data_IF_205852510889
#
_entry.id   IF_205852510889
#
_cell.length_a   1.000
_cell.length_b   1.000
_cell.length_c   1.000
_cell.angle_alpha   90.00
_cell.angle_beta   90.00
_cell.angle_gamma   90.00
#
_symmetry.space_group_name_H-M   'P 1'
#
loop_
_entity.id
_entity.type
_entity.pdbx_description
1 polymer ?
#
# COMPACT_ATOMS: atom_id res chain seq x y z
N UNK A 1 -19.20 -7.11 65.03
CA UNK A 1 -18.99 -7.34 63.75
C UNK A 1 -18.80 -6.34 62.79
N UNK A 2 -17.89 -6.43 62.96
CA UNK A 2 -16.88 -5.13 61.67
C UNK A 2 -17.13 -5.27 60.42
N UNK A 3 -17.64 -4.92 59.59
CA UNK A 3 -17.91 -5.10 58.37
C UNK A 3 -16.51 -4.91 57.68
N UNK A 4 -15.63 -5.58 57.24
CA UNK A 4 -14.45 -5.35 56.21
C UNK A 4 -14.97 -4.89 54.96
N UNK A 5 -15.16 -3.50 54.62
CA UNK A 5 -15.38 -3.13 53.55
C UNK A 5 -14.30 -3.53 52.77
N UNK A 6 -14.44 -3.74 51.61
CA UNK A 6 -13.83 -4.70 50.39
C UNK A 6 -12.82 -3.24 49.77
N UNK A 7 -11.02 -3.76 50.44
CA UNK A 7 -10.08 -3.13 49.69
C UNK A 7 -10.15 -2.34 47.93
N UNK A 8 -10.61 -2.61 47.23
CA UNK A 8 -11.54 -2.44 46.26
C UNK A 8 -12.03 -0.84 46.31
N UNK A 9 -12.89 -0.75 47.83
CA UNK A 9 -13.82 0.83 47.54
C UNK A 9 -12.46 2.20 47.86
N UNK A 10 -11.74 1.66 48.20
CA UNK A 10 -10.79 2.62 48.28
C UNK A 10 -9.60 2.69 47.10
N UNK A 11 -9.54 2.25 46.51
CA UNK A 11 -8.75 2.23 44.94
C UNK A 11 -9.08 3.33 43.91
N UNK A 12 -10.58 3.46 44.18
CA UNK A 12 -11.10 4.81 43.32
C UNK A 12 -10.91 5.89 43.70
N UNK A 13 -10.90 6.05 45.48
CA UNK A 13 -10.87 7.67 45.85
C UNK A 13 -9.31 7.84 45.68
N UNK A 14 -7.78 7.39 45.11
CA UNK A 14 -6.87 8.07 45.23
C UNK A 14 -6.76 8.62 43.49
N UNK A 15 -6.53 9.96 43.81
CA UNK A 15 -6.42 11.09 42.25
C UNK A 15 -5.57 10.68 41.79
N UNK A 16 -4.52 9.34 41.81
CA UNK A 16 -3.44 8.69 40.93
C UNK A 16 -4.14 7.75 40.29
N UNK A 17 -5.22 7.03 41.00
CA UNK A 17 -5.56 5.41 40.32
C UNK A 17 -5.84 5.64 38.54
N UNK A 18 -6.64 6.91 38.48
CA UNK A 18 -6.90 7.06 36.83
C UNK A 18 -5.73 7.55 35.95
N UNK A 19 -4.79 8.06 36.85
CA UNK A 19 -3.66 8.03 36.00
C UNK A 19 -2.66 6.83 35.96
N UNK A 20 -2.66 6.39 36.99
CA UNK A 20 -1.97 4.97 36.93
C UNK A 20 -2.98 3.86 35.81
N UNK A 21 -4.10 3.92 35.66
CA UNK A 21 -4.56 3.38 34.95
C UNK A 21 -4.72 4.18 33.66
N UNK A 22 -5.18 4.72 33.38
CA UNK A 22 -5.06 5.29 31.99
C UNK A 22 -3.08 5.22 31.30
N UNK A 23 -2.23 5.60 32.00
CA UNK A 23 -0.82 5.30 31.82
C UNK A 23 -0.17 3.52 31.43
N UNK A 24 -0.86 2.54 32.05
CA UNK A 24 -1.33 0.87 31.53
C UNK A 24 -1.96 0.83 30.19
N UNK A 25 -3.11 1.10 30.00
CA UNK A 25 -4.29 1.40 28.72
C UNK A 25 -3.87 2.02 27.43
N UNK A 26 -3.11 3.07 27.80
CA UNK A 26 -2.48 3.80 26.47
C UNK A 26 -1.47 2.75 25.90
N UNK A 27 -0.10 2.34 25.99
CA UNK A 27 0.59 1.72 25.47
C UNK A 27 0.00 0.02 25.01
N UNK A 28 -1.09 -0.09 25.49
CA UNK A 28 -1.63 -1.58 25.32
C UNK A 28 -2.82 -0.83 24.05
N UNK A 29 -3.68 -0.16 24.03
CA UNK A 29 -4.29 0.75 23.14
C UNK A 29 -3.48 0.72 21.89
N UNK A 30 -2.57 1.81 22.34
CA UNK A 30 -1.53 2.19 21.22
C UNK A 30 -0.94 1.17 19.97
N UNK A 31 -1.04 0.01 20.98
CA UNK A 31 -0.44 -1.27 20.18
C UNK A 31 -1.21 -1.84 19.57
N UNK A 32 -2.25 -2.11 20.11
CA UNK A 32 -3.38 -2.80 19.44
C UNK A 32 -4.10 -1.99 18.25
N UNK A 33 -4.04 -0.56 18.12
CA UNK A 33 -4.25 0.42 17.17
C UNK A 33 -3.45 0.01 15.52
N UNK A 34 -2.08 0.04 16.11
CA UNK A 34 -1.59 0.56 15.01
C UNK A 34 -1.02 -1.25 14.76
N UNK A 35 -0.90 -2.37 15.50
CA UNK A 35 -1.39 -4.07 14.69
C UNK A 35 -2.11 -4.05 13.66
N UNK A 36 -3.32 -3.18 14.29
CA UNK A 36 -4.74 -3.55 13.50
C UNK A 36 -4.61 -2.68 12.00
N UNK A 37 -3.94 -1.49 11.90
CA UNK A 37 -3.54 -0.28 10.60
C UNK A 37 -2.58 -1.74 10.14
N UNK A 38 -1.39 -2.19 10.14
CA UNK A 38 -0.79 -2.80 9.36
C UNK A 38 -1.40 -4.49 9.06
N UNK A 39 -2.27 -4.80 9.69
CA UNK A 39 -3.07 -5.86 9.15
C UNK A 39 -4.00 -5.49 7.74
N UNK A 40 -4.80 -4.45 8.16
CA UNK A 40 -5.36 -3.79 7.12
C UNK A 40 -4.55 -3.79 6.07
N UNK A 41 -3.58 -2.89 6.12
CA UNK A 41 -3.00 -2.49 4.75
C UNK A 41 -2.16 -3.43 4.21
N UNK A 42 -1.74 -4.39 4.49
CA UNK A 42 -1.71 -5.49 4.09
C UNK A 42 -2.75 -6.53 3.54
N UNK A 43 -3.92 -6.49 4.23
CA UNK A 43 -4.92 -7.31 3.32
C UNK A 43 -5.58 -6.45 1.90
N UNK A 44 -5.44 -5.21 2.29
CA UNK A 44 -5.77 -4.32 1.52
C UNK A 44 -4.86 -4.66 -0.24
N UNK A 45 -3.40 -4.15 0.25
CA UNK A 45 -2.27 -4.34 -0.85
C UNK A 45 -3.02 -5.97 -1.76
N UNK A 46 -2.90 -7.25 -0.46
CA UNK A 46 -3.17 -8.43 -0.93
C UNK A 46 -4.64 -8.19 -2.24
N UNK A 47 -5.72 -8.03 -1.56
CA UNK A 47 -6.70 -7.44 -2.91
C UNK A 47 -6.64 -6.75 -3.73
N UNK A 48 -5.92 -5.70 -3.60
CA UNK A 48 -5.66 -5.28 -5.10
C UNK A 48 -4.55 -6.05 -5.83
N UNK A 49 -3.94 -6.53 -4.78
CA UNK A 49 -2.81 -8.16 -6.63
C UNK A 49 -3.39 -8.85 -6.80
N UNK A 50 -4.63 -9.53 -5.99
CA UNK A 50 -5.51 -10.47 -6.63
C UNK A 50 -6.42 -9.92 -7.51
N UNK A 51 -6.79 -9.06 -7.40
CA UNK A 51 -7.80 -8.20 -8.25
C UNK A 51 -7.09 -7.62 -9.50
N UNK A 52 -6.28 -6.97 -9.62
CA UNK A 52 -5.43 -7.22 -10.79
C UNK A 52 -5.03 -7.95 -11.31
N UNK A 53 -4.30 -8.68 -11.04
CA UNK A 53 -3.89 -10.17 -11.76
C UNK A 53 -5.11 -10.45 -12.13
N UNK A 54 -6.06 -10.91 -11.35
CA UNK A 54 -7.41 -11.31 -11.87
C UNK A 54 -8.18 -10.82 -13.36
N UNK A 55 -8.04 -9.89 -13.00
CA UNK A 55 -8.27 -8.71 -14.40
C UNK A 55 -7.73 -8.84 -15.56
N UNK A 56 -6.46 -9.06 -14.94
CA UNK A 56 -5.26 -9.03 -16.25
C UNK A 56 -5.22 -10.50 -17.14
N UNK A 57 -5.70 -11.74 -15.99
CA UNK A 57 -5.55 -13.24 -16.66
C UNK A 57 -7.38 -12.95 -17.30
N UNK A 58 -8.29 -12.52 -16.69
CA UNK A 58 -9.16 -12.31 -17.89
C UNK A 58 -9.82 -11.41 -18.93
N UNK A 59 -8.64 -10.66 -19.03
CA UNK A 59 -8.63 -9.67 -20.03
C UNK A 59 -7.95 -10.42 -21.51
N UNK A 60 -6.53 -11.30 -21.19
CA UNK A 60 -6.32 -12.04 -21.70
C UNK A 60 -6.33 -12.83 -22.34
N UNK A 61 -7.52 -13.88 -21.27
CA UNK A 61 -7.94 -15.08 -22.03
C UNK A 61 -9.29 -14.66 -22.99
N UNK A 62 -10.34 -13.22 -22.61
CA UNK A 62 -10.75 -12.72 -23.30
C UNK A 62 -10.68 -12.44 -24.85
N UNK A 63 -9.22 -12.36 -24.67
CA UNK A 63 -8.84 -11.72 -25.87
C UNK A 63 -8.31 -13.10 -27.10
N UNK A 64 -7.90 -14.13 -26.28
CA UNK A 64 -7.80 -15.11 -27.32
C UNK A 64 -9.07 -15.50 -27.33
N UNK A 65 -9.97 -15.46 -26.52
CA UNK A 65 -11.45 -16.54 -26.70
C UNK A 65 -12.72 -15.66 -28.37
N UNK A 66 -12.58 -14.55 -28.36
CA UNK A 66 -13.26 -13.50 -29.38
C UNK A 66 -12.75 -14.01 -30.89
N UNK A 67 -13.72 -14.96 -31.44
CA UNK A 67 -13.48 -14.62 -33.18
C UNK A 67 -13.81 -13.83 -33.76
N UNK A 68 -14.61 -12.84 -33.18
CA UNK A 68 -14.95 -11.77 -34.04
C UNK A 68 -13.92 -10.50 -34.60
N UNK A 69 -12.63 -10.68 -33.97
CA UNK A 69 -11.92 -9.99 -33.61
C UNK A 69 -10.29 -10.25 -34.83
N UNK A 70 -9.76 -9.41 -35.89
CA UNK A 70 -8.50 -9.90 -36.42
C UNK A 70 -7.88 -10.07 -35.72
N UNK A 71 -6.62 -10.39 -36.39
CA UNK A 71 -5.49 -10.87 -35.14
C UNK A 71 -4.45 -9.67 -35.12
N UNK A 72 -4.32 -8.51 -36.48
CA UNK A 72 -4.39 -7.26 -36.22
C UNK A 72 -4.79 -6.40 -34.87
N UNK A 73 -6.35 -6.50 -34.72
CA UNK A 73 -6.36 -5.93 -33.89
C UNK A 73 -6.33 -5.99 -32.32
N UNK A 74 -6.39 -8.00 -32.57
CA UNK A 74 -5.86 -8.56 -31.22
C UNK A 74 -4.74 -7.91 -30.53
N UNK A 75 -3.56 -8.27 -31.69
CA UNK A 75 -2.25 -7.11 -31.31
C UNK A 75 -2.22 -6.00 -31.04
N UNK A 76 -3.01 -5.50 -30.97
CA UNK A 76 -2.86 -3.75 -30.86
C UNK A 76 -3.48 -4.15 -29.41
N UNK A 77 -4.63 -4.79 -29.17
CA UNK A 77 -5.24 -5.01 -27.55
C UNK A 77 -3.83 -5.53 -26.41
N UNK A 78 -3.34 -6.92 -27.08
CA UNK A 78 -2.58 -7.09 -26.21
C UNK A 78 -1.10 -5.97 -25.76
N UNK A 79 -1.29 -5.13 -27.02
CA UNK A 79 0.09 -4.30 -26.85
C UNK A 79 -0.34 -2.73 -25.74
N UNK A 80 -1.57 -2.88 -25.74
CA UNK A 80 -2.67 -1.92 -24.70
C UNK A 80 -2.64 -2.36 -23.24
N UNK A 81 -3.26 -3.76 -23.21
CA UNK A 81 -3.16 -4.19 -22.82
C UNK A 81 -2.05 -4.56 -21.38
N UNK A 82 -0.35 -4.48 -21.74
CA UNK A 82 0.99 -4.67 -21.38
C UNK A 82 0.90 -3.55 -20.90
N UNK A 83 0.48 -2.79 -21.77
CA UNK A 83 1.21 -0.93 -21.62
C UNK A 83 0.16 -0.71 -20.40
N UNK A 84 -1.07 -0.86 -19.59
CA UNK A 84 -1.79 -0.73 -19.21
C UNK A 84 -1.38 -1.14 -17.63
N UNK A 85 -1.10 -2.44 -17.42
CA UNK A 85 -0.69 -3.49 -16.51
C UNK A 85 0.82 -2.67 -15.97
N UNK A 86 1.12 -2.30 -17.16
CA UNK A 86 2.93 -1.75 -16.44
C UNK A 86 2.61 -0.59 -15.93
N UNK A 87 1.79 0.27 -16.41
CA UNK A 87 1.40 1.62 -15.98
C UNK A 87 0.81 1.75 -14.41
N UNK A 88 -0.07 0.26 -14.45
CA UNK A 88 -0.65 0.12 -12.70
C UNK A 88 0.89 -0.33 -11.89
N UNK A 89 1.80 -1.54 -12.11
CA UNK A 89 2.14 -2.02 -11.11
C UNK A 89 3.44 -1.65 -11.04
N UNK A 90 4.00 0.08 -12.13
CA UNK A 90 5.11 0.52 -11.45
C UNK A 90 4.52 1.47 -10.43
N UNK A 91 3.79 2.15 -10.73
CA UNK A 91 3.36 3.11 -9.11
C UNK A 91 2.85 2.31 -8.09
N UNK A 92 2.26 0.85 -7.86
CA UNK A 92 1.59 0.23 -6.97
C UNK A 92 3.10 -0.21 -6.43
N UNK A 93 3.91 -0.96 -7.35
CA UNK A 93 5.92 -1.10 -6.61
C UNK A 93 5.96 0.03 -5.78
N UNK A 94 6.18 1.20 -6.20
CA UNK A 94 6.86 1.84 -5.67
C UNK A 94 6.16 2.16 -4.31
N UNK A 95 4.81 2.42 -4.32
CA UNK A 95 4.02 2.71 -3.05
C UNK A 95 3.77 0.89 -2.00
N UNK A 96 3.88 0.10 -2.47
CA UNK A 96 3.82 -1.03 -1.93
C UNK A 96 4.92 -1.27 -0.83
N UNK A 97 6.26 -0.98 -1.33
CA UNK A 97 7.66 -1.08 -1.04
C UNK A 97 7.46 -0.24 0.38
N UNK A 98 7.16 0.79 0.36
CA UNK A 98 7.53 1.49 1.50
C UNK A 98 6.46 1.25 2.63
N UNK A 99 5.25 1.25 1.75
CA UNK A 99 4.16 0.47 3.15
C UNK A 99 4.62 -1.14 3.76
N UNK A 100 4.70 -1.75 3.21
CA UNK A 100 5.19 -3.05 3.77
C UNK A 100 6.48 -2.62 4.27
N UNK A 101 7.81 -2.21 4.63
CA UNK A 101 8.71 -1.89 5.01
C UNK A 101 8.47 -1.18 6.09
N UNK A 102 7.34 -0.11 6.37
CA UNK A 102 6.39 0.33 7.41
C UNK A 102 6.18 -0.07 8.62
N UNK A 103 5.20 -1.30 8.32
CA UNK A 103 4.22 -2.41 8.48
C UNK A 103 4.89 -3.90 9.42
N UNK A 104 6.51 -4.17 8.33
CA UNK A 104 7.17 -4.73 8.97
C UNK A 104 8.05 -4.48 10.00
N UNK A 105 8.74 -3.14 10.33
CA UNK A 105 9.46 -2.00 11.34
C UNK A 105 9.01 -2.04 12.33
N UNK A 106 7.53 -1.61 12.02
CA UNK A 106 6.38 -1.42 13.33
C UNK A 106 5.73 -2.44 13.94
N UNK A 107 5.35 -3.85 13.54
CA UNK A 107 4.87 -5.19 13.95
C UNK A 107 6.15 -6.03 14.63
N UNK A 108 7.45 -6.08 13.85
CA UNK A 108 8.51 -6.21 14.63
C UNK A 108 9.52 -5.49 15.75
N UNK A 109 8.54 -4.70 15.71
CA UNK A 109 9.66 -3.42 16.73
C UNK A 109 11.13 -2.99 16.55
N UNK A 110 11.30 -2.98 15.03
CA UNK A 110 12.71 -3.55 14.82
C UNK A 110 13.39 -1.85 14.99
N UNK A 111 13.90 -1.61 15.81
CA UNK A 111 14.58 -0.03 16.41
C UNK A 111 15.46 0.30 16.64
N UNK A 112 15.90 -0.72 15.27
CA UNK A 112 17.49 -0.68 14.79
C UNK A 112 17.28 -0.57 13.23
N UNK A 113 16.43 0.30 12.56
CA UNK A 113 16.27 0.15 11.27
C UNK A 113 17.11 1.53 11.22
N UNK A 114 18.08 1.71 10.18
CA UNK A 114 18.97 2.52 9.82
C UNK A 114 18.15 3.92 9.43
N UNK A 115 18.42 5.13 9.94
CA UNK A 115 17.72 6.59 9.67
C UNK A 115 17.79 6.81 7.99
N UNK A 116 18.69 6.38 7.61
CA UNK A 116 19.25 6.20 6.11
C UNK A 116 18.18 5.20 5.26
N UNK A 117 17.88 4.08 5.79
CA UNK A 117 17.05 3.13 5.01
C UNK A 117 15.46 3.84 5.06
N UNK A 118 15.23 4.12 6.42
CA UNK A 118 13.63 4.71 6.63
C UNK A 118 13.67 6.27 5.74
N UNK A 119 14.74 6.95 5.87
CA UNK A 119 14.71 8.21 4.53
C UNK A 119 14.31 8.17 3.02
N UNK A 120 15.26 6.77 2.74
CA UNK A 120 15.46 6.73 1.15
C UNK A 120 13.83 5.59 1.23
N UNK A 121 13.10 4.58 2.02
CA UNK A 121 11.65 4.11 1.86
C UNK A 121 10.99 5.73 1.85
N UNK A 122 11.24 6.99 2.86
CA UNK A 122 9.89 7.62 2.79
C UNK A 122 10.14 8.66 1.39
N UNK A 123 11.35 9.07 0.74
CA UNK A 123 11.84 9.76 -0.42
C UNK A 123 10.96 8.79 -1.79
N UNK A 124 10.89 7.35 -1.34
CA UNK A 124 10.54 6.63 -2.55
C UNK A 124 8.89 6.81 -2.75
N UNK A 125 8.41 6.83 -1.60
CA UNK A 125 6.83 6.66 -1.40
C UNK A 125 6.28 8.19 -2.09
N UNK A 126 6.96 9.71 -1.56
CA UNK A 126 6.97 10.55 -2.05
C UNK A 126 6.99 11.17 -3.27
N UNK A 127 7.84 10.29 -4.20
CA UNK A 127 8.21 10.30 -5.39
C UNK A 127 6.81 9.44 -6.51
N UNK A 128 6.06 8.41 -5.62
CA UNK A 128 4.98 7.88 -6.18
C UNK A 128 4.56 8.13 -7.21
N UNK A 129 3.83 9.41 -7.16
CA UNK A 129 2.65 10.55 -7.77
C UNK A 129 3.57 10.55 -8.82
N UNK A 130 4.70 11.22 -8.77
CA UNK A 130 5.85 11.46 -10.10
C UNK A 130 5.98 10.75 -11.19
N UNK A 131 6.70 9.24 -10.10
CA UNK A 131 6.37 7.70 -11.02
C UNK A 131 5.45 7.49 -11.83
N UNK A 132 4.22 7.47 -11.25
CA UNK A 132 2.91 7.59 -11.87
C UNK A 132 2.37 8.55 -13.20
N UNK A 133 3.14 9.32 -12.78
CA UNK A 133 2.74 10.30 -14.17
C UNK A 133 4.01 10.08 -15.09
N UNK A 134 5.62 9.74 -14.69
CA UNK A 134 6.18 9.53 -15.71
C UNK A 134 5.93 8.16 -16.77
N UNK A 135 5.46 6.92 -15.78
CA UNK A 135 5.03 6.13 -16.38
C UNK A 135 3.63 5.95 -17.62
N UNK A 136 3.11 6.59 -17.26
CA UNK A 136 1.87 6.50 -18.07
C UNK A 136 2.84 8.00 -19.50
N UNK A 137 3.78 8.52 -19.30
CA UNK A 137 4.04 9.14 -20.85
C UNK A 137 4.84 7.86 -21.04
N UNK A 138 5.82 7.40 -20.29
CA UNK A 138 6.76 6.16 -21.20
C UNK A 138 6.03 5.20 -21.83
N UNK A 139 5.22 4.42 -21.04
CA UNK A 139 4.44 3.02 -21.57
C UNK A 139 2.97 2.93 -22.68
N UNK A 140 2.54 4.49 -22.15
CA UNK A 140 1.49 4.31 -23.80
C UNK A 140 2.02 4.69 -24.62
N UNK A 141 2.04 4.31 -25.62
CA UNK A 141 2.80 4.74 -27.40
C UNK A 141 2.21 6.29 -27.89
N UNK A 142 0.65 6.70 -27.61
CA UNK A 142 0.37 7.85 -28.09
C UNK A 142 1.34 9.13 -27.19
N UNK A 143 1.14 8.94 -25.87
CA UNK A 143 1.83 9.89 -24.76
C UNK A 143 3.82 10.00 -25.20
N UNK A 144 4.10 8.29 -25.25
CA UNK A 144 5.80 8.42 -26.17
C UNK A 144 6.06 9.30 -27.20
N UNK A 145 4.53 8.93 -28.28
CA UNK A 145 5.04 9.57 -29.56
C UNK A 145 5.01 10.89 -29.36
N UNK A 146 3.59 11.45 -28.57
CA UNK A 146 3.73 13.14 -28.33
C UNK A 146 5.43 13.53 -27.60
N UNK A 147 5.64 13.13 -27.07
CA UNK A 147 7.05 13.69 -26.36
C UNK A 147 7.77 13.80 -27.59
N UNK A 148 8.06 12.25 -28.16
CA UNK A 148 9.04 12.80 -29.12
C UNK A 148 9.18 13.38 -29.79
N UNK A 149 7.61 13.77 -30.51
CA UNK A 149 7.67 14.53 -31.39
C UNK A 149 7.82 15.82 -30.95
N UNK A 150 6.99 16.03 -29.80
CA UNK A 150 7.62 17.70 -29.18
C UNK A 150 9.20 18.01 -28.95
N UNK A 151 10.03 16.85 -28.89
CA UNK A 151 11.44 16.64 -28.88
C UNK A 151 12.70 16.61 -30.29
N UNK A 152 11.43 17.09 -31.27
CA UNK A 152 12.36 16.74 -32.98
C UNK A 152 12.74 15.70 -33.32
N UNK A 153 12.09 14.34 -32.69
CA UNK A 153 12.91 13.07 -33.52
C UNK A 153 11.03 12.51 -33.72
N UNK A 154 11.63 12.29 -35.07
CA UNK A 154 10.24 11.61 -35.86
C UNK A 154 9.91 10.08 -35.67
#
# INVERSE_FOLDING_TARGET
MVEQFPRYAFAYEDPNFWVAEASSILPLTGLSIQTTGCIVIFLTLAEIIAGATFVMWHSFYMLDTILVMSDHTKTMHRKLLRALFAQIAVPMITVAIPWLHGAIVVVSRWDTTPQSILNATWALDAFHASISSLSILYLTEPYRRFLLQMAGRK
#
